data_IF_438131369484
#
_entry.id   IF_438131369484
#
_cell.length_a   1.000
_cell.length_b   1.000
_cell.length_c   1.000
_cell.angle_alpha   90.00
_cell.angle_beta   90.00
_cell.angle_gamma   90.00
#
_symmetry.space_group_name_H-M   'P 1'
#
loop_
_entity.id
_entity.type
_entity.pdbx_description
1 polymer ?
#
# COMPACT_ATOMS: atom_id res chain seq x y z
N UNK A 1 -11.40 -18.43 47.14
CA UNK A 1 -11.39 -19.55 46.08
C UNK A 1 -13.07 -19.61 45.88
N UNK A 2 -13.84 -19.83 46.75
CA UNK A 2 -15.19 -20.02 46.58
C UNK A 2 -15.92 -19.08 45.98
N UNK A 3 -15.68 -17.99 45.67
CA UNK A 3 -15.66 -16.66 44.70
C UNK A 3 -15.60 -16.62 43.76
N UNK A 4 -14.73 -17.10 43.27
CA UNK A 4 -14.38 -16.94 41.98
C UNK A 4 -14.73 -18.04 41.32
N UNK A 5 -15.05 -19.59 41.95
CA UNK A 5 -15.94 -20.44 41.44
C UNK A 5 -17.59 -20.04 41.30
N UNK A 6 -18.10 -18.86 42.45
CA UNK A 6 -19.86 -18.83 42.32
C UNK A 6 -19.55 -17.76 40.78
N UNK A 7 -18.70 -16.98 40.79
CA UNK A 7 -18.13 -15.80 39.58
C UNK A 7 -18.76 -16.36 38.63
N UNK A 8 -17.97 -17.55 38.54
CA UNK A 8 -17.48 -18.35 36.72
C UNK A 8 -19.21 -19.01 36.74
N UNK A 9 -19.69 -19.95 37.90
CA UNK A 9 -21.03 -20.45 37.84
C UNK A 9 -22.03 -19.64 37.43
N UNK A 10 -22.20 -18.44 37.76
CA UNK A 10 -22.95 -17.49 37.43
C UNK A 10 -22.59 -16.86 36.40
N UNK A 11 -22.11 -16.55 35.65
CA UNK A 11 -21.60 -16.05 34.17
C UNK A 11 -21.56 -16.98 33.24
N UNK A 12 -21.02 -18.51 33.42
CA UNK A 12 -21.69 -19.65 32.91
C UNK A 12 -23.01 -19.80 32.57
N UNK A 13 -24.27 -19.60 33.95
CA UNK A 13 -25.81 -19.71 33.76
C UNK A 13 -25.91 -18.32 32.85
N UNK A 14 -25.75 -17.24 32.98
CA UNK A 14 -26.12 -15.97 32.39
C UNK A 14 -25.72 -16.05 30.82
N UNK A 15 -24.86 -17.00 29.91
CA UNK A 15 -24.73 -16.88 28.75
C UNK A 15 -25.64 -16.96 27.70
N UNK A 16 -26.00 -15.26 27.38
CA UNK A 16 -26.94 -15.16 26.61
C UNK A 16 -26.54 -15.46 25.19
N UNK A 17 -27.10 -15.91 24.28
CA UNK A 17 -26.96 -16.37 22.71
C UNK A 17 -26.19 -15.23 22.34
N UNK A 18 -25.97 -13.71 22.58
CA UNK A 18 -25.00 -12.56 22.25
C UNK A 18 -23.96 -12.78 22.96
N UNK A 19 -23.58 -13.15 23.80
CA UNK A 19 -22.36 -13.42 24.25
C UNK A 19 -21.91 -14.72 23.73
N UNK A 20 -22.51 -16.04 22.85
CA UNK A 20 -21.91 -16.90 22.02
C UNK A 20 -21.64 -16.06 20.95
N UNK A 21 -22.11 -15.55 20.48
CA UNK A 21 -22.08 -14.34 19.40
C UNK A 21 -20.49 -13.76 19.10
N UNK A 22 -20.55 -12.90 20.35
CA UNK A 22 -19.41 -12.38 20.89
C UNK A 22 -18.09 -13.55 20.81
N UNK A 23 -18.07 -14.32 21.51
CA UNK A 23 -16.76 -15.13 21.75
C UNK A 23 -16.48 -15.92 20.08
N UNK A 24 -17.85 -15.60 19.39
CA UNK A 24 -17.21 -16.26 18.16
C UNK A 24 -16.38 -15.21 17.23
N UNK A 25 -17.26 -13.98 17.10
CA UNK A 25 -16.43 -13.33 16.36
C UNK A 25 -15.38 -12.61 16.79
N UNK A 26 -15.04 -12.87 18.19
CA UNK A 26 -13.10 -12.23 18.65
C UNK A 26 -12.47 -13.77 18.40
N UNK A 27 -13.06 -14.89 18.79
CA UNK A 27 -12.25 -16.36 18.16
C UNK A 27 -11.73 -16.35 16.61
N UNK A 28 -12.47 -15.56 16.52
CA UNK A 28 -12.59 -15.95 14.60
C UNK A 28 -11.30 -14.68 13.91
N UNK A 29 -11.89 -13.29 14.94
CA UNK A 29 -10.66 -12.29 14.76
C UNK A 29 -9.11 -12.84 14.89
N UNK A 30 -8.97 -13.37 16.16
CA UNK A 30 -8.09 -13.85 16.67
C UNK A 30 -7.63 -15.23 15.80
N UNK A 31 -8.28 -16.31 15.32
CA UNK A 31 -7.43 -17.14 14.48
C UNK A 31 -7.52 -16.42 12.95
N UNK A 32 -8.02 -15.52 12.44
CA UNK A 32 -7.34 -14.80 11.31
C UNK A 32 -6.29 -14.30 11.37
N UNK A 33 -5.94 -13.60 12.58
CA UNK A 33 -4.93 -13.14 12.92
C UNK A 33 -3.62 -13.82 13.02
N UNK A 34 -3.62 -15.08 13.44
CA UNK A 34 -2.78 -16.06 13.70
C UNK A 34 -2.50 -16.70 12.68
N UNK A 35 -3.34 -16.93 11.52
CA UNK A 35 -2.79 -17.22 10.27
C UNK A 35 -2.42 -16.58 9.60
N UNK A 36 -2.41 -15.48 9.50
CA UNK A 36 -1.55 -13.92 8.71
C UNK A 36 -0.08 -14.29 9.59
N UNK A 37 -0.43 -14.39 10.65
CA UNK A 37 1.61 -14.70 11.29
C UNK A 37 1.97 -15.65 11.07
N UNK A 38 1.10 -16.70 10.96
CA UNK A 38 1.59 -17.72 10.71
C UNK A 38 2.54 -18.15 9.77
N UNK A 39 3.82 -19.10 10.00
CA UNK A 39 4.66 -19.17 8.93
C UNK A 39 5.65 -17.67 8.40
N UNK A 40 5.53 -16.75 9.41
CA UNK A 40 6.34 -15.91 9.12
C UNK A 40 7.38 -15.33 10.36
N UNK A 41 8.44 -14.54 10.13
CA UNK A 41 9.20 -14.37 11.19
C UNK A 41 8.86 -13.52 12.43
N UNK A 42 7.63 -13.10 11.88
CA UNK A 42 7.02 -12.57 13.32
C UNK A 42 6.11 -14.02 14.21
N UNK A 43 5.84 -15.15 13.41
CA UNK A 43 5.46 -16.27 14.76
C UNK A 43 6.95 -16.63 15.74
N UNK A 44 8.28 -16.46 14.90
CA UNK A 44 8.97 -16.99 15.99
C UNK A 44 9.06 -15.62 17.17
N UNK A 45 9.36 -14.91 16.71
CA UNK A 45 9.19 -13.69 17.84
C UNK A 45 7.82 -13.49 18.92
N UNK A 46 6.85 -14.07 18.23
CA UNK A 46 5.42 -13.92 19.18
C UNK A 46 5.75 -15.28 19.89
N UNK A 47 6.25 -16.25 19.80
CA UNK A 47 6.68 -17.48 20.51
C UNK A 47 7.90 -17.48 21.56
N UNK A 48 8.42 -16.36 20.98
CA UNK A 48 9.56 -15.23 22.26
C UNK A 48 9.14 -14.65 23.14
N UNK A 49 8.04 -14.15 22.40
CA UNK A 49 7.58 -13.08 23.60
C UNK A 49 6.41 -13.75 24.50
N UNK A 50 5.52 -14.46 23.92
CA UNK A 50 4.74 -15.88 24.98
C UNK A 50 5.76 -16.29 26.16
N UNK A 51 6.47 -17.10 25.44
CA UNK A 51 7.71 -17.76 26.91
C UNK A 51 8.07 -16.77 27.62
N UNK A 52 8.47 -16.02 27.48
CA UNK A 52 8.64 -14.48 28.46
C UNK A 52 7.91 -14.36 29.32
N UNK A 53 6.57 -13.95 28.82
CA UNK A 53 5.36 -14.09 29.86
C UNK A 53 4.79 -15.03 30.16
N UNK A 54 5.26 -15.83 29.92
CA UNK A 54 4.78 -17.18 30.32
C UNK A 54 5.79 -17.27 32.13
N UNK A 55 6.98 -17.21 31.70
CA UNK A 55 7.78 -17.26 32.98
C UNK A 55 7.63 -16.38 34.26
N UNK A 56 7.34 -15.11 33.87
CA UNK A 56 6.67 -13.88 34.78
C UNK A 56 6.11 -14.85 35.83
N UNK A 57 5.42 -15.31 36.17
CA UNK A 57 3.91 -15.34 36.72
C UNK A 57 4.64 -16.88 37.55
N UNK A 58 5.63 -17.99 36.83
CA UNK A 58 6.37 -18.94 37.20
C UNK A 58 7.43 -18.55 38.08
N UNK A 59 8.08 -17.45 38.14
CA UNK A 59 9.32 -16.69 38.36
C UNK A 59 8.63 -16.13 39.72
N UNK A 60 7.35 -15.50 40.08
CA UNK A 60 6.67 -14.98 40.85
C UNK A 60 6.44 -15.87 41.80
N UNK A 61 5.75 -17.29 41.55
CA UNK A 61 5.14 -18.30 42.47
C UNK A 61 6.66 -18.96 43.38
N UNK A 62 7.60 -18.99 42.03
CA UNK A 62 8.98 -19.77 42.70
C UNK A 62 9.97 -18.75 43.93
N UNK A 63 9.27 -17.55 43.87
CA UNK A 63 9.86 -16.45 44.75
C UNK A 63 11.22 -16.27 44.04
N UNK A 64 11.50 -16.28 42.70
CA UNK A 64 12.92 -16.13 41.97
C UNK A 64 13.22 -14.29 42.12
N UNK A 65 13.46 -13.54 43.07
CA UNK A 65 12.89 -12.43 42.40
C UNK A 65 13.93 -11.35 41.60
N UNK A 66 15.07 -12.05 41.62
CA UNK A 66 16.13 -11.39 40.72
C UNK A 66 15.72 -11.66 39.20
N UNK A 67 15.18 -13.19 38.92
CA UNK A 67 14.93 -13.29 37.46
C UNK A 67 13.34 -12.63 37.39
N UNK A 68 12.52 -12.20 38.33
CA UNK A 68 11.16 -11.77 38.02
C UNK A 68 11.55 -10.51 37.73
N UNK A 69 12.32 -9.49 38.45
CA UNK A 69 12.64 -8.37 38.53
C UNK A 69 13.93 -7.95 37.00
N UNK A 70 14.15 -8.75 36.03
CA UNK A 70 14.76 -9.04 34.49
C UNK A 70 13.84 -9.51 34.00
N UNK A 71 13.24 -10.09 34.24
CA UNK A 71 12.12 -10.64 32.92
C UNK A 71 10.66 -9.25 33.09
N UNK A 72 10.67 -8.82 33.93
CA UNK A 72 9.65 -7.68 33.72
C UNK A 72 10.48 -6.22 33.27
N UNK A 73 11.66 -5.74 33.62
CA UNK A 73 12.39 -5.23 32.76
C UNK A 73 12.44 -5.52 31.55
N UNK A 74 13.01 -6.11 31.08
CA UNK A 74 12.77 -6.60 29.32
C UNK A 74 11.58 -6.50 28.99
N UNK A 75 10.41 -7.22 29.58
CA UNK A 75 9.57 -6.58 29.06
C UNK A 75 9.05 -5.15 28.71
N UNK A 76 9.12 -4.69 29.79
CA UNK A 76 8.86 -2.89 29.60
C UNK A 76 9.83 -2.74 28.35
N UNK A 77 11.17 -2.86 28.15
CA UNK A 77 11.70 -1.92 27.06
C UNK A 77 11.42 -2.95 25.97
N UNK A 78 11.22 -4.20 25.87
CA UNK A 78 10.79 -4.89 24.80
C UNK A 78 9.50 -4.63 24.50
N UNK A 79 8.35 -3.81 25.12
CA UNK A 79 7.34 -3.50 24.20
C UNK A 79 7.79 -1.93 23.77
N UNK A 80 8.30 -1.02 24.32
CA UNK A 80 9.28 0.65 24.06
C UNK A 80 10.01 0.08 22.42
N UNK A 81 10.52 -0.69 22.51
CA UNK A 81 10.74 -0.91 21.40
C UNK A 81 10.08 -1.46 20.46
N UNK A 82 9.29 -2.30 20.32
CA UNK A 82 8.35 -3.30 19.76
C UNK A 82 7.65 -1.47 19.04
N UNK A 83 6.97 -0.91 19.84
CA UNK A 83 6.70 0.65 19.15
C UNK A 83 7.45 1.04 18.00
N UNK A 84 8.82 1.27 18.81
CA UNK A 84 9.78 2.11 17.69
C UNK A 84 10.25 1.26 16.47
N UNK A 85 10.08 0.27 16.52
CA UNK A 85 10.32 -0.75 15.58
C UNK A 85 8.69 -0.67 14.49
N UNK A 86 7.36 -0.34 14.99
CA UNK A 86 6.15 -0.56 14.26
C UNK A 86 5.95 1.14 13.95
N UNK A 87 6.96 2.00 14.57
CA UNK A 87 6.09 2.91 14.47
C UNK A 87 6.11 3.58 12.82
N UNK A 88 7.12 3.26 11.86
CA UNK A 88 6.53 3.32 10.45
C UNK A 88 5.28 2.65 9.91
N UNK A 89 5.15 1.14 10.33
CA UNK A 89 4.07 0.91 9.80
C UNK A 89 2.70 1.33 10.33
N UNK A 90 2.31 1.59 11.65
CA UNK A 90 1.65 2.50 12.47
C UNK A 90 1.25 3.61 11.38
N UNK A 91 2.41 4.67 11.39
CA UNK A 91 2.54 5.57 10.46
C UNK A 91 1.69 5.27 9.23
N UNK A 92 2.25 4.40 8.35
CA UNK A 92 1.54 4.41 6.83
C UNK A 92 0.12 4.08 7.19
N UNK A 93 -0.47 3.22 8.22
CA UNK A 93 -1.97 2.04 8.17
C UNK A 93 -2.30 3.44 8.67
N UNK A 94 -2.03 4.46 9.17
CA UNK A 94 -2.43 5.46 10.31
C UNK A 94 -2.92 6.71 8.38
N UNK A 95 -1.68 7.14 7.69
CA UNK A 95 -1.92 7.82 6.53
C UNK A 95 -2.88 7.17 5.65
N UNK A 96 -2.72 5.45 5.21
CA UNK A 96 -3.86 5.46 4.28
C UNK A 96 -5.51 5.31 4.77
N UNK A 97 -5.37 5.36 6.41
CA UNK A 97 -6.88 5.44 6.81
C UNK A 97 -7.06 7.04 6.41
N UNK A 98 -6.70 7.65 7.23
CA UNK A 98 -6.84 9.22 6.60
C UNK A 98 -6.81 9.57 5.31
N UNK A 99 -5.71 9.09 4.17
CA UNK A 99 -6.42 9.45 2.84
C UNK A 99 -7.71 9.22 2.50
N UNK A 100 -7.92 7.53 2.54
CA UNK A 100 -9.41 7.19 2.04
C UNK A 100 -10.61 8.15 2.87
N UNK A 101 -10.42 8.82 3.60
CA UNK A 101 -11.67 10.00 4.01
C UNK A 101 -11.34 11.18 3.44
N UNK A 102 -10.19 11.49 3.23
CA UNK A 102 -10.74 12.82 2.32
C UNK A 102 -10.20 13.19 1.10
N UNK A 103 -9.55 11.78 0.34
CA UNK A 103 -8.94 12.11 -0.94
C UNK A 103 -10.10 11.49 -1.82
N UNK A 104 -11.28 10.72 -0.98
CA UNK A 104 -12.35 10.96 -2.27
C UNK A 104 -12.97 11.66 -2.60
N UNK A 105 -13.11 13.17 -2.59
CA UNK A 105 -13.87 14.09 -2.58
C UNK A 105 -13.49 15.18 -3.89
N UNK A 106 -11.98 14.50 -4.05
CA UNK A 106 -11.06 15.07 -5.35
C UNK A 106 -11.33 14.26 -6.72
N UNK A 107 -11.91 13.14 -6.14
CA UNK A 107 -12.50 12.29 -7.52
C UNK A 107 -12.59 13.02 -9.16
N UNK A 108 -11.81 12.96 -10.11
CA UNK A 108 -12.33 13.79 -11.54
C UNK A 108 -14.05 12.85 -11.84
N UNK A 109 -14.83 13.85 -11.40
CA UNK A 109 -15.83 13.71 -12.08
C UNK A 109 -16.65 13.45 -13.31
N UNK A 110 -15.43 13.86 -14.13
CA UNK A 110 -15.73 14.33 -15.85
C UNK A 110 -15.00 13.18 -16.56
N UNK A 111 -15.29 12.22 -17.33
CA UNK A 111 -14.66 11.44 -17.85
C UNK A 111 -14.09 11.76 -19.31
N UNK A 112 -14.28 13.11 -19.47
CA UNK A 112 -13.49 14.25 -20.54
C UNK A 112 -12.43 14.80 -20.03
N UNK A 113 -11.89 15.23 -18.80
CA UNK A 113 -11.22 15.35 -18.05
C UNK A 113 -10.36 14.51 -17.99
N UNK A 114 -10.61 12.95 -17.74
CA UNK A 114 -9.50 11.68 -17.85
C UNK A 114 -8.97 11.70 -18.63
N UNK A 115 -9.76 11.56 -20.30
CA UNK A 115 -9.30 11.02 -21.80
C UNK A 115 -8.25 12.43 -22.30
N UNK A 116 -8.55 13.60 -21.44
CA UNK A 116 -7.60 14.62 -22.09
C UNK A 116 -5.80 14.59 -21.28
N UNK A 117 -6.37 13.99 -19.85
CA UNK A 117 -4.89 13.60 -19.04
C UNK A 117 -4.66 12.52 -19.75
N UNK A 118 -5.25 11.57 -20.31
CA UNK A 118 -4.41 10.23 -20.77
C UNK A 118 -4.11 10.47 -22.36
N UNK A 119 -4.64 11.48 -22.73
CA UNK A 119 -4.65 11.74 -24.19
C UNK A 119 -3.31 12.89 -24.16
N UNK A 120 -2.75 13.71 -23.15
CA UNK A 120 -1.22 14.06 -23.03
C UNK A 120 -0.41 13.49 -22.73
N UNK A 121 -0.86 12.24 -21.68
CA UNK A 121 0.09 11.49 -21.14
C UNK A 121 0.47 10.52 -22.13
N UNK A 122 -0.13 10.01 -23.50
CA UNK A 122 0.52 9.13 -24.38
C UNK A 122 1.00 10.14 -25.07
N UNK A 123 0.65 11.09 -25.65
CA UNK A 123 1.48 11.83 -26.57
C UNK A 123 2.87 11.89 -26.36
N UNK A 124 3.16 12.37 -24.80
CA UNK A 124 4.23 12.58 -24.73
C UNK A 124 4.94 11.70 -24.38
N UNK A 125 4.52 10.36 -23.88
CA UNK A 125 5.00 8.72 -24.18
C UNK A 125 5.20 8.35 -25.43
N UNK A 126 4.81 8.60 -26.77
CA UNK A 126 5.01 8.44 -27.77
C UNK A 126 5.75 9.11 -28.64
N UNK A 127 5.40 10.88 -28.25
CA UNK A 127 7.28 11.62 -28.54
C UNK A 127 8.74 11.31 -27.82
N UNK A 128 8.47 11.18 -26.48
CA UNK A 128 9.66 10.29 -25.74
C UNK A 128 10.04 8.87 -26.66
N UNK A 129 9.16 7.98 -27.60
CA UNK A 129 9.64 6.87 -28.00
C UNK A 129 10.19 6.87 -29.07
N UNK A 130 9.69 8.38 -29.88
CA UNK A 130 10.38 7.74 -31.25
C UNK A 130 11.45 9.06 -31.10
N UNK A 131 11.85 9.37 -30.09
CA UNK A 131 12.85 10.14 -29.66
C UNK A 131 13.64 8.89 -28.98
N UNK A 132 13.52 8.08 -28.70
CA UNK A 132 14.41 6.92 -28.20
C UNK A 132 14.85 7.46 -26.72
N UNK A 133 13.90 8.39 -25.83
CA UNK A 133 14.29 9.14 -24.31
C UNK A 133 14.03 8.38 -23.38
N UNK A 134 14.77 8.17 -22.75
CA UNK A 134 14.09 6.99 -21.57
C UNK A 134 12.96 7.67 -20.65
N UNK A 135 12.46 6.93 -20.32
CA UNK A 135 11.06 7.69 -19.76
C UNK A 135 11.02 6.39 -18.72
N UNK A 136 10.45 6.98 -17.33
CA UNK A 136 9.94 6.12 -16.34
C UNK A 136 9.11 7.30 -15.40
N UNK A 137 6.94 6.72 -16.18
CA UNK A 137 6.24 7.46 -15.56
C UNK A 137 5.62 6.72 -14.00
N UNK A 138 5.05 7.03 -13.11
CA UNK A 138 4.23 6.00 -12.20
C UNK A 138 2.76 6.78 -12.34
N UNK A 139 1.89 6.03 -12.09
CA UNK A 139 0.15 6.25 -12.45
C UNK A 139 -0.05 6.07 -10.20
N UNK A 140 -0.27 7.33 -10.24
CA UNK A 140 -0.73 6.21 -8.54
C UNK A 140 -2.20 5.74 -8.78
N UNK A 141 -2.16 4.94 -7.82
CA UNK A 141 -3.41 4.50 -7.95
C UNK A 141 -4.42 4.54 -6.31
N UNK A 142 -4.35 3.03 -5.74
CA UNK A 142 -5.46 2.88 -4.54
C UNK A 142 -4.24 2.91 -3.37
N UNK A 143 -3.15 2.37 -3.59
CA UNK A 143 -1.63 2.43 -2.48
C UNK A 143 -0.92 3.91 -3.00
N UNK A 144 -0.84 4.69 -1.63
CA UNK A 144 -0.08 6.27 -2.10
C UNK A 144 1.43 5.77 -1.63
N UNK A 145 1.64 6.32 -3.04
CA UNK A 145 3.22 6.36 -3.60
C UNK A 145 3.93 7.79 -2.45
N UNK A 146 3.37 8.05 -1.12
CA UNK A 146 4.06 9.20 -0.73
C UNK A 146 5.29 8.82 -0.07
N UNK A 147 6.34 7.79 0.12
CA UNK A 147 7.76 7.45 0.21
C UNK A 147 8.06 7.69 -0.95
N UNK A 148 7.61 7.08 -2.35
CA UNK A 148 8.06 7.85 -3.41
C UNK A 148 8.55 9.27 -3.65
N UNK A 149 7.49 9.93 -3.82
CA UNK A 149 7.01 11.41 -3.82
C UNK A 149 8.43 12.24 -2.93
N UNK A 150 8.80 11.62 -1.77
CA UNK A 150 9.35 12.58 -0.78
C UNK A 150 10.80 12.21 -1.00
N UNK A 151 11.36 11.16 -1.64
CA UNK A 151 12.65 11.33 -2.55
C UNK A 151 13.02 11.63 -3.47
N UNK A 152 11.67 12.51 -4.13
CA UNK A 152 11.87 13.32 -5.61
C UNK A 152 11.95 14.70 -5.34
N UNK A 153 11.66 15.41 -6.64
CA UNK A 153 11.59 17.27 -6.62
C UNK A 153 9.53 17.00 -6.62
N UNK A 154 9.40 17.79 -5.85
CA UNK A 154 7.83 18.22 -6.00
C UNK A 154 7.45 18.81 -6.81
N UNK A 155 6.48 18.69 -7.44
CA UNK A 155 6.07 20.12 -8.81
C UNK A 155 4.94 20.43 -9.17
N UNK A 156 3.71 19.61 -8.59
CA UNK A 156 2.56 20.00 -8.04
C UNK A 156 1.76 20.77 -9.56
N UNK A 157 2.08 20.39 -10.58
CA UNK A 157 2.03 20.94 -11.83
C UNK A 157 0.36 20.18 -12.96
N UNK A 158 -0.12 20.52 -13.48
CA UNK A 158 -1.43 19.75 -14.56
C UNK A 158 -0.30 18.87 -15.49
N UNK A 159 -1.08 16.99 -15.96
CA UNK A 159 -0.29 16.58 -17.14
C UNK A 159 -0.59 17.44 -18.33
N UNK A 160 0.67 17.49 -19.05
CA UNK A 160 0.93 18.08 -20.29
C UNK A 160 1.99 17.27 -21.10
N UNK A 161 1.56 16.88 -22.12
CA UNK A 161 2.85 16.48 -23.04
C UNK A 161 4.47 17.32 -22.91
N UNK A 162 4.47 18.42 -23.28
CA UNK A 162 5.25 19.60 -23.46
C UNK A 162 5.70 19.46 -21.77
N UNK A 163 5.49 19.22 -20.53
CA UNK A 163 5.97 19.23 -19.49
C UNK A 163 6.50 17.86 -18.95
N UNK A 164 6.16 16.89 -19.72
CA UNK A 164 6.66 15.35 -19.51
C UNK A 164 7.90 15.00 -20.33
N UNK A 165 7.41 15.79 -21.36
CA UNK A 165 9.20 15.37 -22.22
C UNK A 165 9.93 16.43 -21.68
N UNK A 166 9.78 18.02 -21.06
CA UNK A 166 10.51 18.41 -20.94
C UNK A 166 11.08 17.92 -19.14
N UNK A 167 10.60 16.95 -18.30
CA UNK A 167 11.24 16.55 -17.82
C UNK A 167 11.87 15.73 -17.99
N UNK A 168 11.75 14.33 -19.06
CA UNK A 168 12.94 13.74 -19.25
C UNK A 168 14.20 13.78 -20.42
N UNK A 169 14.09 15.53 -20.96
CA UNK A 169 15.20 15.46 -21.43
C UNK A 169 16.46 15.05 -20.65
N UNK A 170 17.43 14.82 -21.33
CA UNK A 170 18.53 13.89 -20.70
C UNK A 170 19.53 15.13 -20.29
N UNK A 171 20.16 15.29 -19.23
CA UNK A 171 21.27 15.90 -18.49
C UNK A 171 20.65 17.22 -17.67
N UNK A 172 19.25 16.78 -17.49
CA UNK A 172 18.35 17.82 -16.35
C UNK A 172 18.20 17.52 -15.17
N UNK A 173 17.82 18.24 -14.12
CA UNK A 173 18.16 17.41 -12.47
C UNK A 173 16.80 16.66 -12.46
N UNK A 174 15.92 16.55 -13.31
CA UNK A 174 14.62 15.74 -12.95
C UNK A 174 14.28 14.75 -13.90
N UNK A 175 14.73 14.28 -14.80
CA UNK A 175 15.40 13.14 -15.80
C UNK A 175 15.86 11.66 -15.29
N UNK A 176 16.46 11.27 -14.27
CA UNK A 176 17.35 10.55 -13.63
C UNK A 176 15.67 9.75 -12.35
N UNK A 177 15.25 9.08 -12.57
CA UNK A 177 14.09 8.85 -11.63
C UNK A 177 12.83 8.51 -12.01
N UNK A 178 11.67 8.49 -11.74
CA UNK A 178 10.42 8.81 -11.97
C UNK A 178 9.35 9.97 -11.87
N UNK A 179 8.77 10.14 -12.75
CA UNK A 179 7.76 11.00 -12.27
C UNK A 179 6.91 10.77 -11.93
N UNK A 180 5.66 11.01 -10.81
CA UNK A 180 4.86 10.30 -10.45
C UNK A 180 3.32 11.12 -10.44
N UNK A 181 2.54 10.44 -11.36
CA UNK A 181 1.53 11.38 -11.23
C UNK A 181 0.26 10.69 -10.50
N UNK A 182 -0.51 11.82 -10.31
CA UNK A 182 -1.75 11.38 -8.86
C UNK A 182 -2.75 12.14 -9.36
N UNK A 183 -4.02 11.87 -9.75
CA UNK A 183 -5.02 12.13 -10.67
C UNK A 183 -5.00 12.65 -11.93
N UNK A 184 -4.78 14.20 -12.10
CA UNK A 184 -4.47 15.05 -12.80
C UNK A 184 -3.09 16.12 -12.74
N UNK A 185 -2.53 15.38 -11.86
CA UNK A 185 -1.30 16.11 -12.00
C UNK A 185 0.11 15.42 -11.71
N UNK A 186 0.93 16.29 -12.32
CA UNK A 186 2.57 15.50 -11.77
C UNK A 186 3.11 16.66 -10.28
N UNK A 187 3.02 14.99 -9.70
CA UNK A 187 3.72 15.70 -8.48
C UNK A 187 4.55 15.61 -7.76
N UNK A 188 5.56 14.62 -8.55
CA UNK A 188 6.91 14.46 -8.31
C UNK A 188 7.42 13.83 -9.83
N UNK A 189 9.20 14.65 -9.70
CA UNK A 189 9.86 13.94 -10.57
C UNK A 189 11.27 13.53 -9.50
N UNK A 190 12.18 12.89 -10.47
CA UNK A 190 13.85 12.84 -10.11
C UNK A 190 13.06 11.35 -9.01
N UNK A 191 12.06 10.96 -9.13
CA UNK A 191 11.88 9.77 -7.70
C UNK A 191 12.70 9.05 -7.75
N UNK A 192 13.12 7.97 -6.91
CA UNK A 192 13.86 6.48 -6.73
C UNK A 192 13.04 5.79 -6.64
N UNK A 193 13.00 4.85 -7.52
CA UNK A 193 11.90 3.41 -7.49
C UNK A 193 12.85 2.11 -6.26
N UNK A 194 12.08 1.34 -5.84
CA UNK A 194 12.55 -0.03 -5.42
C UNK A 194 12.78 -0.55 -7.02
N UNK A 195 14.08 -1.38 -6.92
CA UNK A 195 14.70 -2.31 -8.43
C UNK A 195 13.85 -3.22 -7.49
N UNK A 196 13.62 -4.26 -8.78
CA UNK A 196 13.47 -5.66 -8.17
C UNK A 196 14.19 -5.94 -8.46
N UNK A 197 13.89 -7.69 -7.23
CA UNK A 197 15.10 -8.81 -7.30
C UNK A 197 14.92 -10.01 -7.77
N UNK A 198 13.88 -9.96 -8.59
CA UNK A 198 13.37 -11.24 -9.05
C UNK A 198 14.74 -11.62 -10.54
N UNK A 199 15.00 -12.55 -10.14
CA UNK A 199 15.92 -13.49 -10.81
C UNK A 199 15.57 -13.88 -12.06
N UNK A 200 14.21 -14.15 -12.23
CA UNK A 200 13.61 -14.13 -13.57
C UNK A 200 13.57 -13.47 -15.10
N UNK A 201 13.61 -12.09 -14.36
CA UNK A 201 13.65 -10.80 -15.74
C UNK A 201 14.89 -10.81 -16.30
N UNK A 202 14.25 -10.30 -17.53
CA UNK A 202 15.77 -10.94 -18.46
C UNK A 202 16.36 -9.95 -18.06
N UNK A 203 17.85 -10.24 -18.24
CA UNK A 203 19.25 -9.28 -17.46
C UNK A 203 19.89 -8.73 -18.96
N UNK A 204 18.51 -8.38 -19.95
CA UNK A 204 18.83 -7.16 -21.08
C UNK A 204 17.89 -6.00 -20.42
N UNK A 205 17.16 -6.20 -19.47
CA UNK A 205 16.38 -4.52 -18.95
C UNK A 205 17.27 -3.79 -18.24
N UNK A 206 17.04 -2.80 -18.76
CA UNK A 206 17.52 -1.41 -18.17
C UNK A 206 17.46 -1.65 -16.51
N UNK A 207 17.69 -0.30 -16.04
CA UNK A 207 17.21 0.45 -14.82
C UNK A 207 16.12 0.51 -14.71
N UNK A 208 15.54 1.21 -15.11
CA UNK A 208 14.38 2.06 -15.68
C UNK A 208 13.07 0.88 -15.50
N UNK A 209 13.31 -0.08 -16.25
CA UNK A 209 12.13 -1.53 -16.07
C UNK A 209 12.94 -2.24 -14.98
N UNK A 210 13.87 -2.61 -14.20
CA UNK A 210 13.72 -3.48 -13.05
C UNK A 210 12.84 -2.17 -12.30
N UNK A 211 13.41 -0.75 -12.12
CA UNK A 211 12.68 0.33 -10.86
C UNK A 211 11.16 0.28 -10.93
N UNK A 212 10.32 0.20 -12.78
CA UNK A 212 9.20 0.01 -12.98
C UNK A 212 8.73 -1.35 -12.45
N UNK A 213 9.47 -2.67 -12.41
CA UNK A 213 8.67 -3.96 -12.13
C UNK A 213 8.45 -3.67 -10.37
N UNK A 214 9.55 -3.33 -9.84
CA UNK A 214 10.40 -3.21 -8.39
C UNK A 214 8.83 -2.06 -7.73
N UNK A 215 8.81 -1.42 -8.41
CA UNK A 215 7.53 -0.50 -7.79
C UNK A 215 6.13 -1.30 -7.79
N UNK A 216 5.88 -2.06 -9.04
CA UNK A 216 4.46 -2.60 -9.72
C UNK A 216 4.28 -3.97 -8.48
N UNK A 217 5.25 -4.34 -7.89
CA UNK A 217 5.32 -5.54 -6.79
C UNK A 217 4.64 -5.30 -5.67
N UNK A 218 5.22 -4.02 -5.43
CA UNK A 218 5.24 -3.14 -3.87
C UNK A 218 3.67 -2.38 -3.84
N UNK A 219 3.36 -2.17 -5.20
CA UNK A 219 1.99 -0.97 -5.23
C UNK A 219 1.05 -1.79 -6.41
N UNK A 220 0.18 -1.04 -6.64
CA UNK A 220 -0.79 -1.32 -7.43
C UNK A 220 -1.06 0.13 -8.63
N UNK A 221 0.30 1.08 -8.74
CA UNK A 221 0.09 1.56 -9.79
C UNK A 221 0.78 1.19 -11.43
N UNK A 222 -0.03 2.07 -12.14
CA UNK A 222 0.55 1.78 -13.06
C UNK A 222 1.60 2.59 -13.71
N UNK A 223 2.85 1.19 -14.26
CA UNK A 223 3.97 2.10 -14.38
C UNK A 223 4.43 2.18 -16.14
N UNK A 224 4.48 3.02 -16.66
CA UNK A 224 4.72 2.94 -18.27
C UNK A 224 6.33 3.17 -17.88
N UNK A 225 6.93 2.78 -19.22
CA UNK A 225 7.99 2.77 -18.99
C UNK A 225 8.80 3.09 -20.75
N UNK A 226 9.42 3.53 -21.27
CA UNK A 226 10.18 4.08 -22.61
C UNK A 226 11.76 3.66 -22.44
N UNK A 227 12.21 2.69 -23.46
CA UNK A 227 13.07 2.21 -23.43
C UNK A 227 14.12 3.65 -24.48
N UNK A 228 15.45 3.64 -23.23
CA UNK A 228 16.12 4.77 -23.91
C UNK A 228 17.25 4.22 -25.36
N UNK A 229 17.17 2.48 -25.47
CA UNK A 229 17.76 1.40 -26.29
C UNK A 229 17.37 1.77 -27.59
N UNK A 230 15.64 1.45 -27.59
CA UNK A 230 14.93 0.88 -28.30
C UNK A 230 13.62 1.69 -28.95
N UNK A 231 13.05 3.34 -27.71
CA UNK A 231 12.26 3.47 -27.97
C UNK A 231 10.75 2.40 -27.97
N UNK A 232 11.00 1.36 -27.32
CA UNK A 232 10.29 0.44 -26.86
C UNK A 232 9.05 0.85 -25.35
N UNK A 233 7.79 1.02 -25.97
CA UNK A 233 6.90 1.31 -24.85
C UNK A 233 6.44 0.38 -23.79
N UNK A 234 6.69 0.00 -22.65
CA UNK A 234 5.94 -1.39 -21.73
C UNK A 234 5.58 -0.18 -20.78
N UNK A 235 4.26 -1.43 -20.28
CA UNK A 235 4.16 -1.11 -18.95
C UNK A 235 3.94 -2.14 -17.61
N UNK A 236 4.19 -1.83 -16.77
CA UNK A 236 4.56 -2.54 -15.38
C UNK A 236 3.15 -2.45 -14.48
N UNK A 237 2.77 -3.80 -13.90
CA UNK A 237 1.87 -3.66 -13.43
C UNK A 237 1.71 -5.35 -12.48
N UNK A 238 1.43 -5.12 -11.17
CA UNK A 238 1.70 -6.32 -10.31
C UNK A 238 2.71 -7.60 -10.77
N UNK A 239 3.78 -6.61 -10.88
CA UNK A 239 5.00 -7.22 -11.01
C UNK A 239 5.19 -8.22 -12.65
N UNK A 240 4.71 -7.68 -13.06
CA UNK A 240 4.08 -8.13 -15.13
C UNK A 240 4.63 -7.03 -15.78
N UNK A 241 5.62 -7.05 -16.08
CA UNK A 241 6.21 -6.43 -17.61
C UNK A 241 5.27 -6.92 -18.79
N UNK A 242 4.51 -5.56 -19.72
CA UNK A 242 4.24 -6.33 -20.76
C UNK A 242 4.66 -5.32 -21.99
N UNK A 243 5.64 -5.54 -23.17
CA UNK A 243 6.02 -4.06 -23.93
C UNK A 243 5.37 -4.52 -24.94
N UNK A 244 5.73 -3.51 -25.75
CA UNK A 244 5.72 -3.21 -27.05
C UNK A 244 4.23 -2.76 -27.65
N UNK A 245 3.41 -2.10 -27.04
CA UNK A 245 2.79 -1.19 -27.14
C UNK A 245 2.81 0.03 -28.13
N UNK A 246 1.84 -0.04 -28.70
CA UNK A 246 1.72 1.32 -29.79
C UNK A 246 0.68 2.45 -28.91
N UNK A 247 0.61 3.32 -29.65
CA UNK A 247 -0.34 4.47 -29.11
C UNK A 247 -1.68 4.05 -28.62
N UNK A 248 -2.58 3.57 -29.64
CA UNK A 248 -3.77 3.05 -29.57
C UNK A 248 -3.95 2.41 -28.88
N UNK A 249 -3.19 1.03 -28.70
CA UNK A 249 -3.02 0.24 -27.44
C UNK A 249 -2.65 0.65 -25.79
N UNK A 250 -2.38 1.61 -25.62
CA UNK A 250 -1.51 2.46 -24.58
C UNK A 250 -2.87 2.96 -24.33
N UNK A 251 -3.22 4.40 -25.13
CA UNK A 251 -4.21 4.70 -24.95
C UNK A 251 -5.81 3.92 -24.27
N UNK A 252 -6.14 2.75 -24.60
CA UNK A 252 -7.47 1.81 -24.56
C UNK A 252 -7.30 1.13 -23.36
N UNK A 253 -6.02 0.81 -23.31
CA UNK A 253 -5.24 -0.17 -21.68
C UNK A 253 -5.61 0.64 -20.64
N UNK A 254 -4.77 1.87 -21.07
CA UNK A 254 -4.98 3.17 -19.87
C UNK A 254 -6.63 3.99 -19.49
N UNK A 255 -7.46 3.93 -20.13
CA UNK A 255 -8.95 4.06 -20.09
C UNK A 255 -9.20 3.24 -19.47
N UNK A 256 -9.80 1.87 -20.10
CA UNK A 256 -10.36 1.34 -19.87
C UNK A 256 -10.07 0.73 -17.90
N UNK A 257 -8.39 0.69 -17.62
CA UNK A 257 -8.13 0.66 -16.81
C UNK A 257 -8.17 1.21 -15.24
N UNK A 258 -8.39 2.93 -15.91
CA UNK A 258 -8.51 4.08 -15.23
C UNK A 258 -10.55 3.71 -14.91
N UNK A 259 -10.63 3.68 -15.57
CA UNK A 259 -12.64 4.01 -15.92
C UNK A 259 -13.17 2.44 -14.62
N UNK A 260 -12.55 1.45 -15.20
CA UNK A 260 -12.62 0.50 -14.32
C UNK A 260 -12.39 0.10 -12.88
N UNK A 261 -11.26 1.15 -12.51
CA UNK A 261 -10.90 1.31 -11.09
C UNK A 261 -11.86 2.66 -10.68
N UNK A 262 -12.44 3.21 -11.33
CA UNK A 262 -13.52 4.31 -10.70
C UNK A 262 -14.73 3.67 -10.84
N UNK A 263 -15.67 2.96 -11.50
CA UNK A 263 -16.81 2.40 -11.23
C UNK A 263 -15.97 1.25 -10.04
N UNK A 264 -15.54 0.77 -9.66
CA UNK A 264 -15.01 -0.33 -8.75
C UNK A 264 -15.45 0.73 -7.03
N UNK A 265 -14.56 1.60 -7.15
CA UNK A 265 -14.38 2.72 -6.15
C UNK A 265 -16.00 3.33 -6.02
N UNK A 266 -16.66 3.88 -7.03
CA UNK A 266 -18.09 4.18 -6.73
C UNK A 266 -18.74 3.12 -6.05
N UNK A 267 -19.01 2.28 -6.65
CA UNK A 267 -19.86 1.21 -6.15
C UNK A 267 -19.65 0.61 -4.82
N UNK A 268 -17.82 0.39 -3.93
CA UNK A 268 -17.65 0.64 -2.95
C UNK A 268 -18.06 1.44 -1.90
N UNK A 269 -18.13 2.81 -2.69
CA UNK A 269 -18.44 3.68 -1.40
C UNK A 269 -19.83 3.90 -1.44
N UNK A 270 -20.82 3.76 -2.71
CA UNK A 270 -22.33 3.63 -2.75
C UNK A 270 -22.62 2.26 -1.51
N UNK A 271 -21.89 1.25 -1.36
CA UNK A 271 -22.26 0.38 -0.63
C UNK A 271 -21.95 0.51 0.79
N UNK A 272 -20.53 1.70 1.44
CA UNK A 272 -20.52 1.60 2.24
C UNK A 272 -21.74 2.69 3.17
N UNK A 273 -21.94 3.59 1.99
CA UNK A 273 -22.85 5.06 2.14
C UNK A 273 -24.14 4.17 2.61
N UNK A 274 -25.02 2.59 1.93
CA UNK A 274 -26.45 2.45 2.02
C UNK A 274 -25.62 1.78 3.61
N UNK A 275 -24.78 0.87 3.64
CA UNK A 275 -24.76 0.31 5.05
C UNK A 275 -24.90 0.99 6.23
N UNK A 276 -24.19 2.43 6.15
CA UNK A 276 -24.28 3.26 7.03
C UNK A 276 -25.28 4.08 7.30
N UNK A 277 -25.90 4.26 6.16
CA UNK A 277 -27.67 4.80 6.42
C UNK A 277 -28.63 3.72 6.80
N UNK A 278 -28.28 2.14 6.37
CA UNK A 278 -29.01 1.42 7.72
C UNK A 278 -28.86 1.31 8.48
N UNK A 279 -27.08 1.53 8.95
CA UNK A 279 -27.08 1.15 10.53
C UNK A 279 -27.89 2.29 11.30
N UNK A 280 -27.86 3.90 10.95
CA UNK A 280 -28.96 4.74 11.45
C UNK A 280 -29.87 4.43 11.50
N UNK A 281 -30.50 3.87 10.27
CA UNK A 281 -32.16 3.76 10.73
C UNK A 281 -32.66 2.70 11.55
N UNK A 282 -31.86 2.09 11.76
CA UNK A 282 -32.02 0.75 13.02
C UNK A 282 -31.99 0.92 14.11
N UNK A 283 -30.74 2.35 14.82
CA UNK A 283 -30.79 3.14 16.16
C UNK A 283 -31.75 4.05 16.42
N UNK A 284 -33.00 4.15 15.38
CA UNK A 284 -34.18 5.57 15.66
C UNK A 284 -35.86 4.33 15.72
#
# INVERSE_FOLDING_TARGET
MQEVFSMIINTIKNISIWSVLDILVVSYIFFKGYMLIKETRAEQLLKGIALIVALLPISYLLRLDMLYFILSKTITIGVLTIIIIFQPEIRRALEHIGRSAFDDLHVMQDDEALEEVITELVNAVENLADTATGALIAIEQSTGLGEVISNGTELDAKVSSALLENIFVVNTPLHDGATIIRNDRIVAAGCVLPLSNNTTINKKLGTRHRAGIGLSETSDALIIIVSEETGTISLAVNGRLTRNYDKDKLKSILIRIMINRREKRVKTLGEKVKVWITRIKRQK
#
